data_IF_880343423658
#
_entry.id   IF_880343423658
#
_cell.length_a   1.000
_cell.length_b   1.000
_cell.length_c   1.000
_cell.angle_alpha   90.00
_cell.angle_beta   90.00
_cell.angle_gamma   90.00
#
_symmetry.space_group_name_H-M   'P 1'
#
loop_
_entity.id
_entity.type
_entity.pdbx_description
1 polymer ?
#
# COMPACT_ATOMS: atom_id res chain seq x y z
N UNK A 1 24.35 4.51 4.09
CA UNK A 1 23.01 4.72 2.42
C UNK A 1 23.77 3.83 1.84
N UNK A 2 24.71 4.84 1.49
CA UNK A 2 25.12 4.85 -0.64
C UNK A 2 25.68 3.33 -0.76
N UNK A 3 26.79 2.86 0.29
CA UNK A 3 26.96 1.13 0.05
C UNK A 3 25.81 0.22 -0.17
N UNK A 4 24.57 0.49 0.03
CA UNK A 4 23.09 -0.27 -0.15
C UNK A 4 22.76 0.17 -1.56
N UNK A 5 22.89 1.12 -2.11
CA UNK A 5 22.35 1.50 -3.28
C UNK A 5 23.09 1.24 -4.78
N UNK A 6 24.65 1.74 -4.00
CA UNK A 6 25.38 0.89 -4.94
C UNK A 6 25.10 -0.86 -5.34
N UNK A 7 25.42 -1.69 -3.80
CA UNK A 7 24.91 -2.78 -4.18
C UNK A 7 23.74 -3.14 -4.96
N UNK A 8 22.51 -2.51 -5.48
CA UNK A 8 20.98 -2.22 -5.89
C UNK A 8 21.51 -2.04 -7.26
N UNK A 9 22.51 -1.05 -7.27
CA UNK A 9 23.13 -0.61 -8.72
C UNK A 9 23.69 -1.82 -9.49
N UNK A 10 24.55 -2.25 -8.52
CA UNK A 10 25.17 -3.73 -9.33
C UNK A 10 24.67 -5.18 -9.67
N UNK A 11 23.20 -4.55 -8.81
CA UNK A 11 22.47 -6.27 -8.86
C UNK A 11 20.93 -5.69 -9.30
N UNK A 12 20.93 -5.27 -10.52
CA UNK A 12 19.08 -4.42 -10.87
C UNK A 12 17.87 -5.34 -10.86
N UNK A 13 18.00 -6.42 -11.33
CA UNK A 13 16.94 -7.47 -11.18
C UNK A 13 16.96 -7.98 -9.77
N UNK A 14 17.66 -7.68 -8.97
CA UNK A 14 17.49 -8.15 -7.38
C UNK A 14 16.44 -6.98 -7.03
N UNK A 15 17.06 -5.59 -7.11
CA UNK A 15 16.78 -4.09 -7.21
C UNK A 15 15.17 -4.31 -7.55
N UNK A 16 15.06 -4.55 -8.32
CA UNK A 16 13.50 -4.45 -9.09
C UNK A 16 12.88 -5.17 -8.42
N UNK A 17 13.19 -6.31 -8.10
CA UNK A 17 12.07 -7.51 -7.00
C UNK A 17 11.77 -6.42 -5.73
N UNK A 18 12.90 -6.01 -5.12
CA UNK A 18 13.00 -5.42 -3.40
C UNK A 18 11.89 -4.26 -3.72
N UNK A 19 12.35 -3.22 -5.08
CA UNK A 19 11.30 -1.97 -5.09
C UNK A 19 9.86 -2.52 -5.52
N UNK A 20 9.36 -3.84 -6.01
CA UNK A 20 8.22 -4.23 -6.32
C UNK A 20 7.61 -4.70 -4.94
N UNK A 21 8.54 -5.34 -3.95
CA UNK A 21 7.96 -5.35 -2.58
C UNK A 21 7.70 -4.30 -1.95
N UNK A 22 8.29 -2.81 -1.66
CA UNK A 22 8.11 -1.80 -1.78
C UNK A 22 6.94 -1.21 -1.72
N UNK A 23 6.67 -0.96 -3.26
CA UNK A 23 5.76 -0.60 -4.11
C UNK A 23 4.27 -1.09 -3.62
N UNK A 24 4.55 -2.41 -3.39
CA UNK A 24 3.57 -3.20 -3.24
C UNK A 24 3.29 -3.08 -1.77
N UNK A 25 3.83 -2.73 -0.91
CA UNK A 25 3.36 -2.87 0.32
C UNK A 25 3.41 -1.11 0.89
N UNK A 26 3.99 0.10 0.36
CA UNK A 26 3.24 1.31 0.46
C UNK A 26 1.96 1.06 -0.41
N UNK A 27 1.53 0.61 -0.82
CA UNK A 27 0.60 0.94 -2.00
C UNK A 27 -0.79 0.47 -1.19
N UNK A 28 -0.75 -0.78 -0.11
CA UNK A 28 -1.26 -1.05 0.48
C UNK A 28 -1.57 -0.35 2.02
N UNK A 29 -0.37 -0.24 2.63
CA UNK A 29 -0.15 0.90 3.76
C UNK A 29 1.14 2.03 2.97
N UNK A 30 0.66 3.57 2.97
CA UNK A 30 1.37 4.48 3.12
C UNK A 30 2.47 4.78 4.40
N UNK A 31 2.26 4.17 5.43
CA UNK A 31 3.15 3.92 6.26
C UNK A 31 3.98 2.32 6.47
N UNK A 32 3.69 1.78 5.59
CA UNK A 32 4.66 0.63 5.11
C UNK A 32 6.27 0.72 4.45
N UNK A 33 6.34 2.05 4.38
CA UNK A 33 8.06 2.33 3.82
C UNK A 33 9.14 1.37 4.77
N UNK A 34 9.89 0.76 3.99
CA UNK A 34 10.66 0.28 4.36
C UNK A 34 11.96 0.60 5.09
N UNK A 35 12.07 2.41 4.40
CA UNK A 35 13.71 2.93 4.54
C UNK A 35 12.95 3.90 5.47
N UNK A 36 12.68 4.10 6.55
CA UNK A 36 12.42 4.89 7.37
C UNK A 36 11.50 5.96 6.36
N UNK A 37 11.79 6.61 6.82
CA UNK A 37 10.90 8.63 6.25
C UNK A 37 10.35 8.73 4.48
N UNK A 38 11.80 8.06 3.70
CA UNK A 38 11.49 8.02 2.13
C UNK A 38 11.15 6.34 1.69
N UNK A 39 10.73 6.06 0.79
CA UNK A 39 10.67 5.44 0.01
C UNK A 39 12.12 4.44 -0.49
N UNK A 40 12.45 3.69 -0.72
CA UNK A 40 13.60 2.94 -1.52
C UNK A 40 13.39 3.46 -3.31
N UNK A 41 12.30 3.27 -3.41
CA UNK A 41 11.82 4.05 -4.87
C UNK A 41 12.18 4.97 -5.30
N UNK A 42 12.21 6.05 -4.26
CA UNK A 42 12.31 7.56 -4.29
C UNK A 42 13.89 8.09 -3.93
N UNK A 43 14.73 6.94 -4.24
CA UNK A 43 16.38 6.73 -3.70
C UNK A 43 16.70 6.82 -5.15
N UNK A 44 16.19 6.41 -6.50
CA UNK A 44 16.62 6.45 -7.72
C UNK A 44 15.92 7.40 -8.50
N UNK A 45 16.82 7.80 -8.87
CA UNK A 45 16.59 9.27 -10.00
C UNK A 45 16.94 8.79 -11.54
N UNK A 46 15.29 8.98 -12.00
CA UNK A 46 14.87 8.42 -13.48
C UNK A 46 16.53 8.89 -14.67
N UNK A 47 17.12 10.35 -13.82
CA UNK A 47 17.94 11.65 -14.64
C UNK A 47 19.30 10.91 -14.83
N UNK A 48 19.70 10.49 -13.93
CA UNK A 48 20.58 9.80 -13.51
C UNK A 48 20.73 8.18 -14.18
N UNK A 49 22.17 8.57 -14.90
CA UNK A 49 22.45 7.29 -15.53
C UNK A 49 22.90 5.80 -14.99
N UNK A 50 23.22 6.35 -13.73
CA UNK A 50 23.52 5.29 -12.74
C UNK A 50 22.39 4.16 -12.12
N UNK A 51 21.22 4.50 -12.42
CA UNK A 51 20.15 4.44 -11.50
C UNK A 51 19.15 3.61 -12.53
N UNK A 52 19.54 4.11 -13.59
CA UNK A 52 18.19 3.48 -14.59
C UNK A 52 18.38 2.21 -14.87
N UNK A 53 19.08 1.62 -15.00
CA UNK A 53 19.45 -0.13 -15.08
C UNK A 53 18.19 -0.87 -13.88
N UNK A 54 18.44 -0.20 -12.61
CA UNK A 54 17.25 -0.63 -11.37
C UNK A 54 16.03 -0.06 -11.38
N UNK A 55 15.89 1.05 -11.86
CA UNK A 55 14.30 1.49 -12.45
C UNK A 55 13.80 0.69 -13.74
N UNK A 56 14.33 0.39 -14.76
CA UNK A 56 13.78 -0.74 -15.92
C UNK A 56 13.56 -1.91 -15.41
N UNK A 57 14.59 -2.76 -14.17
CA UNK A 57 14.23 -3.84 -13.73
C UNK A 57 12.90 -3.57 -12.75
N UNK A 58 12.62 -2.60 -12.37
CA UNK A 58 11.61 -2.70 -11.20
C UNK A 58 10.24 -2.27 -12.39
N UNK A 59 10.44 -1.43 -13.40
CA UNK A 59 9.27 -1.46 -14.66
C UNK A 59 8.89 -3.04 -15.39
N UNK A 60 9.86 -3.59 -15.37
CA UNK A 60 9.55 -4.99 -15.58
C UNK A 60 9.08 -6.04 -14.38
N UNK A 61 9.55 -5.85 -13.30
CA UNK A 61 8.67 -6.74 -12.37
C UNK A 61 7.10 -5.80 -12.05
N UNK A 62 6.86 -4.48 -12.49
CA UNK A 62 5.24 -4.30 -12.46
C UNK A 62 4.46 -4.63 -13.84
N UNK A 63 5.23 -5.02 -15.09
CA UNK A 63 4.90 -5.74 -15.86
C UNK A 63 3.54 -7.21 -15.50
N UNK A 64 3.50 -8.03 -14.30
CA UNK A 64 2.82 -8.77 -13.98
C UNK A 64 1.52 -8.24 -13.57
N UNK A 65 0.40 -9.15 -13.40
CA UNK A 65 -0.98 -9.11 -13.36
C UNK A 65 -1.43 -7.95 -11.85
N UNK A 66 -2.15 -7.47 -12.28
CA UNK A 66 -2.67 -5.93 -10.56
C UNK A 66 -3.48 -7.29 -10.07
N UNK A 67 -3.75 -6.82 -8.83
CA UNK A 67 -5.22 -7.03 -8.23
C UNK A 67 -5.55 -5.36 -7.32
N UNK A 68 -6.94 -5.56 -7.42
CA UNK A 68 -7.69 -4.56 -6.55
C UNK A 68 -7.87 -5.13 -5.35
N UNK A 69 -7.53 -4.54 -3.97
CA UNK A 69 -7.56 -4.74 -2.99
C UNK A 69 -8.33 -4.06 -1.92
N UNK A 70 -9.30 -4.13 -1.13
CA UNK A 70 -9.74 -4.03 -0.10
C UNK A 70 -9.16 -4.24 0.94
N UNK A 71 -8.97 -3.12 1.64
CA UNK A 71 -7.68 -3.10 3.01
C UNK A 71 -8.17 -2.40 4.02
N UNK A 72 -8.51 -3.17 5.18
CA UNK A 72 -9.28 -2.72 6.54
C UNK A 72 -8.11 -2.53 7.35
N UNK A 73 -7.66 -1.99 8.65
CA UNK A 73 -7.32 -1.69 9.43
C UNK A 73 -7.69 -1.27 10.52
N UNK A 74 -7.62 -1.50 12.24
CA UNK A 74 -7.68 -1.32 13.46
C UNK A 74 -6.53 -0.97 14.47
N UNK A 75 -6.66 0.45 14.02
CA UNK A 75 -5.45 0.67 15.21
C UNK A 75 -5.94 0.68 17.06
N UNK A 76 -6.44 -0.19 17.63
CA UNK A 76 -6.24 -0.27 18.76
C UNK A 76 -5.77 0.84 19.76
N UNK A 77 -6.04 1.11 20.96
CA UNK A 77 -5.29 1.45 22.00
C UNK A 77 -4.43 -0.07 22.77
N UNK A 78 -3.44 0.50 23.28
CA UNK A 78 -2.61 -0.81 24.41
C UNK A 78 -3.06 -1.17 24.77
N UNK A 79 -3.70 -2.55 25.50
CA UNK A 79 -3.95 -2.84 26.70
C UNK A 79 -3.16 -2.64 28.44
N UNK A 80 -2.33 -2.16 28.03
CA UNK A 80 -0.93 -2.10 29.32
C UNK A 80 -0.92 -0.35 29.09
N UNK A 81 -1.13 0.14 28.15
CA UNK A 81 -1.27 1.37 28.35
C UNK A 81 -2.28 2.42 27.01
N UNK A 82 -3.33 2.81 27.69
CA UNK A 82 -4.79 3.43 26.89
C UNK A 82 -4.18 5.12 26.11
N UNK A 83 -2.84 5.22 26.40
CA UNK A 83 -2.14 6.67 25.63
C UNK A 83 -1.29 5.97 24.52
N UNK A 84 -0.69 4.71 24.30
CA UNK A 84 -0.22 4.25 23.17
C UNK A 84 -1.09 3.47 22.36
N UNK A 85 -0.52 3.33 20.80
CA UNK A 85 -0.97 2.10 19.83
C UNK A 85 -0.70 0.93 20.46
N UNK A 86 -1.69 0.00 20.16
CA UNK A 86 -1.43 -1.75 20.62
C UNK A 86 -1.46 -2.08 18.97
N UNK A 87 -1.50 -3.50 18.77
CA UNK A 87 -1.09 -4.05 18.27
C UNK A 87 -2.30 -4.03 16.94
N UNK A 88 -1.63 -3.77 16.02
CA UNK A 88 -3.31 -3.34 14.31
C UNK A 88 -3.52 -4.68 14.04
N UNK A 89 -4.22 -4.62 13.76
CA UNK A 89 -5.77 -5.86 13.24
C UNK A 89 -6.09 -5.28 12.15
N UNK A 90 -5.63 -6.51 11.31
CA UNK A 90 -5.88 -6.00 9.87
C UNK A 90 -6.59 -6.88 8.42
N UNK A 91 -7.23 -6.74 7.73
CA UNK A 91 -8.09 -7.37 6.78
C UNK A 91 -7.46 -7.03 5.63
N UNK A 92 -6.70 -7.85 4.93
CA UNK A 92 -6.36 -7.47 3.14
C UNK A 92 -6.97 -8.95 2.53
N UNK A 93 -8.02 -7.97 1.72
CA UNK A 93 -8.66 -9.14 0.69
C UNK A 93 -8.62 -8.57 -0.73
N UNK A 94 -8.33 -9.75 -1.77
CA UNK A 94 -7.97 -9.59 -3.11
C UNK A 94 -9.76 -9.57 -3.70
N UNK A 95 -10.04 -8.40 -4.27
CA UNK A 95 -11.29 -8.23 -4.64
C UNK A 95 -11.30 -8.38 -6.04
N UNK A 96 -10.14 -8.43 -6.90
CA UNK A 96 -9.96 -8.47 -8.71
C UNK A 96 -8.80 -8.39 -8.87
N UNK A 97 -8.56 -8.97 -10.48
CA UNK A 97 -7.34 -9.20 -10.88
C UNK A 97 -7.60 -8.91 -12.25
N UNK A 98 -6.31 -8.15 -12.53
CA UNK A 98 -6.42 -7.99 -13.98
C UNK A 98 -5.57 -6.79 -14.41
N UNK A 99 -5.34 -6.12 -15.61
CA UNK A 99 -4.55 -5.65 -16.18
C UNK A 99 -4.40 -3.96 -15.18
N UNK A 100 -3.97 -3.24 -14.83
CA UNK A 100 -3.23 -2.25 -13.90
C UNK A 100 -4.11 -0.97 -14.28
N UNK A 101 -4.22 -0.61 -15.68
CA UNK A 101 -4.90 0.51 -15.81
C UNK A 101 -6.35 0.25 -16.31
N UNK A 102 -7.07 -1.21 -16.48
CA UNK A 102 -8.12 -1.58 -16.49
C UNK A 102 -8.78 -1.40 -14.72
N UNK A 103 -8.25 -2.06 -13.81
CA UNK A 103 -8.55 -2.07 -12.47
C UNK A 103 -8.29 -0.50 -12.05
N UNK A 104 -7.39 0.41 -12.63
CA UNK A 104 -7.59 1.65 -12.32
C UNK A 104 -8.29 2.33 -12.51
N UNK A 105 -8.78 2.65 -13.98
CA UNK A 105 -9.79 3.22 -14.19
C UNK A 105 -11.32 2.66 -13.71
N UNK A 106 -11.42 1.12 -13.47
CA UNK A 106 -12.22 0.45 -12.54
C UNK A 106 -12.64 1.37 -11.48
N UNK A 107 -11.90 1.39 -10.38
CA UNK A 107 -11.68 1.92 -9.05
C UNK A 107 -12.33 3.42 -9.32
N UNK A 108 -11.73 4.45 -10.08
CA UNK A 108 -11.67 5.40 -10.16
C UNK A 108 -13.31 6.15 -10.55
N UNK A 109 -13.73 5.47 -11.56
CA UNK A 109 -15.19 5.48 -11.97
C UNK A 109 -15.79 4.66 -10.97
N UNK A 110 -15.70 4.04 -10.46
CA UNK A 110 -16.83 3.70 -8.74
C UNK A 110 -16.52 4.74 -7.55
N UNK A 111 -15.24 4.97 -7.21
CA UNK A 111 -15.36 6.00 -6.14
C UNK A 111 -15.86 7.40 -6.59
N UNK A 112 -15.72 8.19 -7.38
CA UNK A 112 -16.30 9.20 -8.33
C UNK A 112 -17.61 9.26 -8.22
N UNK A 113 -18.54 8.02 -8.36
CA UNK A 113 -20.39 8.04 -8.38
C UNK A 113 -20.30 7.84 -6.68
N UNK A 114 -19.36 7.59 -5.79
CA UNK A 114 -19.57 7.55 -4.41
C UNK A 114 -19.25 8.55 -3.85
N UNK A 115 -18.52 9.60 -4.31
CA UNK A 115 -18.11 11.43 -3.79
C UNK A 115 -16.63 10.41 -2.65
N UNK A 116 -15.98 9.26 -3.23
CA UNK A 116 -15.00 8.88 -2.77
C UNK A 116 -13.58 9.77 -3.51
N UNK A 117 -12.59 10.21 -2.32
CA UNK A 117 -11.44 10.49 -2.95
C UNK A 117 -10.10 9.65 -3.39
N UNK A 118 -9.83 9.88 -4.76
CA UNK A 118 -9.15 8.80 -5.16
C UNK A 118 -7.29 9.65 -5.48
N UNK A 119 -6.58 8.68 -5.30
CA UNK A 119 -4.95 8.99 -5.15
C UNK A 119 -4.49 8.45 -6.27
N UNK A 120 -3.85 8.72 -7.21
CA UNK A 120 -3.59 8.86 -8.86
C UNK A 120 -1.74 8.63 -8.27
N UNK A 121 -1.07 7.11 -8.30
CA UNK A 121 0.53 7.59 -8.79
C UNK A 121 0.78 7.45 -10.43
N UNK A 122 0.56 8.93 -11.12
CA UNK A 122 1.25 8.99 -12.20
C UNK A 122 2.09 8.38 -13.16
N UNK A 123 2.69 8.14 -11.83
CA UNK A 123 4.12 7.28 -12.97
C UNK A 123 4.34 6.02 -13.03
N UNK A 124 3.82 5.21 -11.57
CA UNK A 124 3.29 4.10 -11.84
C UNK A 124 1.94 3.06 -11.67
N UNK A 125 1.24 3.81 -11.74
CA UNK A 125 -0.42 3.46 -12.25
C UNK A 125 -0.95 2.94 -10.87
N UNK A 126 -0.43 3.07 -9.89
CA UNK A 126 -1.62 2.69 -8.60
C UNK A 126 -2.77 4.00 -8.74
N UNK A 127 -3.60 3.30 -8.25
CA UNK A 127 -5.01 4.00 -7.79
C UNK A 127 -5.03 3.46 -6.63
N UNK A 128 -5.32 4.42 -5.44
CA UNK A 128 -6.23 4.00 -4.07
C UNK A 128 -7.55 4.82 -3.76
N UNK A 129 -8.56 4.44 -3.37
CA UNK A 129 -9.54 5.15 -2.93
C UNK A 129 -9.80 4.88 -1.18
N UNK A 130 -9.90 6.05 -0.49
CA UNK A 130 -9.86 6.31 1.29
C UNK A 130 -11.38 6.28 1.40
N UNK A 131 -11.79 4.82 1.45
CA UNK A 131 -13.43 4.23 2.39
C UNK A 131 -13.21 5.34 3.66
N UNK A 132 -12.62 4.84 4.50
CA UNK A 132 -11.99 5.70 5.64
C UNK A 132 -10.46 6.38 5.79
N UNK A 133 -10.71 7.18 5.91
CA UNK A 133 -8.93 7.76 6.78
C UNK A 133 -9.24 7.93 8.18
N UNK A 134 -7.99 7.52 8.93
CA UNK A 134 -8.02 7.48 10.25
C UNK A 134 -7.66 8.97 10.89
N UNK A 135 -8.67 8.61 12.23
CA UNK A 135 -8.99 9.66 13.06
C UNK A 135 -6.91 10.15 13.40
N UNK A 136 -7.03 11.32 14.12
CA UNK A 136 -5.98 12.08 14.62
C UNK A 136 -5.94 11.28 16.02
N UNK A 137 -6.97 10.80 16.41
CA UNK A 137 -6.84 9.86 18.02
C UNK A 137 -7.24 8.53 17.76
N UNK A 138 -6.45 7.61 18.87
CA UNK A 138 -6.81 6.25 19.19
C UNK A 138 -8.30 5.61 19.90
N UNK A 139 -8.88 5.08 20.04
CA UNK A 139 -8.62 4.35 18.77
C UNK A 139 -9.01 4.48 17.68
N UNK A 140 -8.29 3.76 16.08
CA UNK A 140 -9.20 4.49 14.98
C UNK A 140 -9.19 3.50 14.44
N UNK A 141 -9.97 3.47 12.92
CA UNK A 141 -9.35 2.56 12.29
C UNK A 141 -9.57 3.22 10.43
N UNK A 142 -9.01 2.49 9.32
CA UNK A 142 -8.90 3.15 8.03
C UNK A 142 -9.04 2.30 7.36
N UNK A 143 -9.69 2.51 6.22
CA UNK A 143 -10.81 1.74 4.98
C UNK A 143 -10.14 2.62 3.76
N UNK A 144 -9.08 1.54 2.87
CA UNK A 144 -9.07 1.51 1.59
C UNK A 144 -9.54 0.60 0.73
N UNK A 145 -9.76 1.05 -1.23
CA UNK A 145 -9.50 0.29 -1.85
C UNK A 145 -8.56 0.59 -2.91
N UNK A 146 -7.51 -0.01 -3.36
CA UNK A 146 -6.22 -0.09 -3.77
C UNK A 146 -5.92 -0.81 -5.06
N UNK A 147 -5.18 -0.32 -5.84
CA UNK A 147 -4.71 -1.48 -7.15
C UNK A 147 -3.08 -1.49 -6.91
N UNK A 148 -2.43 -2.83 -6.79
CA UNK A 148 -1.15 -2.85 -6.87
C UNK A 148 -0.95 -4.45 -7.65
N UNK A 149 0.09 -4.44 -7.62
CA UNK A 149 0.94 -6.04 -7.96
C UNK A 149 0.55 -6.91 -7.35
N UNK A 150 -0.14 -7.84 -7.51
CA UNK A 150 -0.71 -9.14 -7.54
C UNK A 150 -0.18 -10.30 -5.97
N UNK A 151 0.37 -9.47 -5.70
CA UNK A 151 1.65 -10.82 -5.43
C UNK A 151 1.39 -10.79 -3.53
N UNK A 152 0.12 -9.94 -3.27
CA UNK A 152 -0.90 -9.98 -1.84
C UNK A 152 -1.70 -10.94 -1.71
N UNK A 153 -1.62 -12.11 -0.77
CA UNK A 153 -2.40 -12.52 -0.53
C UNK A 153 -3.59 -12.50 0.68
N UNK A 154 -4.48 -13.05 0.43
CA UNK A 154 -5.41 -12.61 1.62
C UNK A 154 -5.19 -13.10 2.83
N UNK A 155 -5.68 -12.27 4.26
CA UNK A 155 -5.35 -12.40 5.01
C UNK A 155 -6.39 -11.65 5.84
N UNK A 156 -6.75 -11.79 7.01
CA UNK A 156 -7.98 -11.68 7.49
C UNK A 156 -7.69 -12.37 9.22
N UNK A 157 -7.22 -11.45 10.08
CA UNK A 157 -7.17 -12.17 11.80
C UNK A 157 -8.75 -12.52 12.22
N UNK A 158 -8.68 -13.64 13.21
CA UNK A 158 -9.76 -13.84 13.85
C UNK A 158 -10.38 -12.97 14.25
N UNK A 159 -11.72 -13.38 14.30
CA UNK A 159 -12.69 -12.14 14.94
C UNK A 159 -12.90 -10.62 14.39
N UNK A 160 -12.36 -10.67 13.27
CA UNK A 160 -11.70 -8.94 12.82
C UNK A 160 -13.14 -8.30 12.66
N UNK A 161 -14.33 -8.69 12.17
CA UNK A 161 -15.43 -8.39 11.49
C UNK A 161 -16.73 -7.73 12.74
N UNK A 162 -16.20 -8.68 13.89
CA UNK A 162 -16.67 -8.28 15.40
C UNK A 162 -16.02 -6.91 15.92
N UNK A 163 -14.64 -7.01 15.93
CA UNK A 163 -13.93 -5.74 16.19
C UNK A 163 -14.47 -4.56 15.40
N UNK A 164 -14.22 -5.01 14.12
CA UNK A 164 -14.00 -4.09 12.77
C UNK A 164 -15.82 -3.01 13.68
N UNK A 165 -16.87 -3.83 13.60
CA UNK A 165 -17.87 -3.34 13.91
C UNK A 165 -18.10 -2.24 15.26
N UNK A 166 -17.55 -3.19 16.23
CA UNK A 166 -17.42 -1.93 17.39
C UNK A 166 -16.62 -1.10 17.64
N UNK A 167 -15.37 -1.12 16.66
CA UNK A 167 -14.41 0.05 16.46
C UNK A 167 -15.33 1.22 15.57
N UNK A 168 -15.51 1.09 14.45
CA UNK A 168 -16.75 1.64 13.78
C UNK A 168 -17.98 2.58 14.44
N UNK A 169 -18.38 1.91 15.37
CA UNK A 169 -19.73 2.38 16.23
C UNK A 169 -19.09 3.33 17.39
N UNK A 170 -18.05 3.16 17.83
CA UNK A 170 -17.71 4.04 18.98
C UNK A 170 -16.89 5.64 18.40
N UNK A 171 -17.37 5.81 17.31
CA UNK A 171 -17.09 6.86 16.25
C UNK A 171 -18.79 8.00 15.86
N UNK A 172 -19.76 7.65 16.20
CA UNK A 172 -20.82 7.95 16.22
C UNK A 172 -21.54 8.59 17.48
#
# INVERSE_FOLDING_TARGET
>A
MDAHLDRMRAHPDIAGRVLRLEYTSVSLNPQARLFGRRSLLEQFDPDRAADRPVLAAFKEELACPWALYHVRRILPVAKADPTRRGRAMRSVERVDVGRASALGRRLQSVSERHGVPVEVDERYGRVRAWVQQRGPELPTVEELMVTAPFHVRDKKVPHFERKWAAHRRSRS
#
